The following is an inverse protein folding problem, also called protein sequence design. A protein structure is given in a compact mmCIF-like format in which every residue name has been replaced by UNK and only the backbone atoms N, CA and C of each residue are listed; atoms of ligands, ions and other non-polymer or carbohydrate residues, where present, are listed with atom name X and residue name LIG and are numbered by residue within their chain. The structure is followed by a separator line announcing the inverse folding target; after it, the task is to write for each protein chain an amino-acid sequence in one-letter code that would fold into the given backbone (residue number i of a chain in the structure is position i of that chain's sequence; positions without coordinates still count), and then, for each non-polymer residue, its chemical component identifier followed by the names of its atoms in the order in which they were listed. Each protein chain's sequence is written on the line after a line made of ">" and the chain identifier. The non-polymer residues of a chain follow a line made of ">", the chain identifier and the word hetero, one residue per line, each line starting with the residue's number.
data_IF_539150046522
#
_entry.id   IF_539150046522
#
_cell.length_a   1.000
_cell.length_b   1.000
_cell.length_c   1.000
_cell.angle_alpha   90.00
_cell.angle_beta   90.00
_cell.angle_gamma   90.00
#
_symmetry.space_group_name_H-M   'P 1'
#
loop_
_entity.id
_entity.type
_entity.pdbx_description
1 polymer ?
#
# COMPACT_ATOMS: atom_id res chain seq x y z
N UNK A 1 -10.17 -42.07 -27.15
CA UNK A 1 -8.96 -41.03 -26.55
C UNK A 1 -9.96 -39.82 -25.46
N UNK A 2 -10.15 -40.53 -24.35
CA UNK A 2 -10.37 -39.49 -23.30
C UNK A 2 -9.61 -38.49 -22.75
N UNK A 3 -9.63 -37.74 -23.19
CA UNK A 3 -8.65 -36.26 -22.56
C UNK A 3 -9.27 -35.73 -21.23
N UNK A 4 -8.87 -36.36 -20.04
CA UNK A 4 -8.77 -36.12 -18.49
C UNK A 4 -7.91 -34.94 -18.73
N UNK A 5 -8.25 -33.55 -18.38
CA UNK A 5 -7.61 -32.35 -18.04
C UNK A 5 -7.53 -32.35 -16.85
N UNK A 6 -6.42 -32.08 -15.83
CA UNK A 6 -6.00 -32.17 -14.79
C UNK A 6 -5.85 -30.74 -13.64
N UNK A 7 -6.85 -30.38 -13.79
CA UNK A 7 -7.22 -28.71 -13.16
C UNK A 7 -8.32 -29.18 -12.04
N UNK A 8 -8.12 -29.67 -10.98
CA UNK A 8 -8.52 -29.56 -9.74
C UNK A 8 -7.85 -28.12 -8.96
N UNK A 9 -7.90 -26.95 -9.57
CA UNK A 9 -7.63 -25.80 -8.78
C UNK A 9 -7.64 -26.03 -7.27
N UNK A 10 -6.76 -25.46 -6.29
CA UNK A 10 -7.11 -25.21 -4.84
C UNK A 10 -8.25 -24.54 -4.39
N UNK A 11 -8.69 -25.27 -3.55
CA UNK A 11 -9.40 -24.87 -3.05
C UNK A 11 -8.46 -24.54 -1.75
N UNK A 12 -7.93 -23.11 -2.04
CA UNK A 12 -7.52 -21.86 -1.16
C UNK A 12 -8.64 -21.18 -0.76
N UNK A 13 -9.28 -21.48 0.52
CA UNK A 13 -9.63 -20.58 1.52
C UNK A 13 -9.03 -19.38 1.66
N UNK A 14 -9.01 -18.26 1.34
CA UNK A 14 -8.76 -17.58 0.99
C UNK A 14 -9.24 -16.07 1.84
N UNK A 15 -8.74 -16.34 3.09
CA UNK A 15 -8.53 -15.36 4.04
C UNK A 15 -8.15 -14.17 3.88
N UNK A 16 -8.55 -13.47 3.13
CA UNK A 16 -8.21 -12.02 2.72
C UNK A 16 -8.62 -11.07 3.93
N UNK A 17 -8.13 -11.12 5.01
CA UNK A 17 -8.12 -10.16 6.08
C UNK A 17 -6.87 -9.29 6.00
N UNK A 18 -6.90 -8.54 5.20
CA UNK A 18 -6.76 -7.28 4.81
C UNK A 18 -4.95 -7.61 5.17
N UNK A 19 -3.95 -7.96 4.61
CA UNK A 19 -2.62 -8.26 4.23
C UNK A 19 -2.23 -7.06 3.57
N UNK A 20 -2.44 -5.75 4.02
CA UNK A 20 -1.78 -4.42 3.36
C UNK A 20 -0.03 -5.04 3.78
N UNK A 21 0.37 -5.00 3.18
CA UNK A 21 2.34 -5.63 3.80
C UNK A 21 2.46 -4.01 4.37
N UNK A 22 3.51 -4.12 5.10
CA UNK A 22 4.03 -3.50 6.16
C UNK A 22 4.24 -2.04 5.27
N UNK A 23 3.04 -1.00 5.86
CA UNK A 23 3.32 0.34 4.51
C UNK A 23 3.67 1.30 6.28
N UNK A 24 5.30 1.48 5.91
CA UNK A 24 5.71 2.49 6.85
C UNK A 24 4.81 3.93 6.36
N UNK A 25 4.35 4.85 7.39
CA UNK A 25 3.47 5.99 7.63
C UNK A 25 4.39 7.08 7.78
N UNK A 26 4.68 7.83 7.48
CA UNK A 26 4.81 9.23 8.70
C UNK A 26 3.94 9.82 9.02
N UNK A 27 4.31 9.79 10.65
CA UNK A 27 3.38 10.82 11.71
C UNK A 27 3.97 11.47 12.14
N UNK A 28 3.32 13.28 11.73
CA UNK A 28 3.86 14.41 12.39
C UNK A 28 4.18 14.73 13.68
N UNK A 29 3.34 13.65 15.00
CA UNK A 29 3.44 13.68 16.07
C UNK A 29 4.60 13.66 16.82
N UNK A 30 5.41 11.93 16.04
CA UNK A 30 6.19 11.12 16.50
C UNK A 30 7.89 10.70 16.04
N UNK A 31 8.30 10.63 16.47
CA UNK A 31 9.85 10.79 15.62
C UNK A 31 9.94 9.53 14.40
N UNK A 32 9.89 10.01 13.59
CA UNK A 32 9.53 8.25 12.88
C UNK A 32 11.18 8.26 12.16
N UNK A 33 12.03 7.02 11.95
CA UNK A 33 12.91 6.99 11.73
C UNK A 33 12.86 6.31 10.12
N UNK A 34 13.71 6.32 9.13
CA UNK A 34 13.69 5.65 7.94
C UNK A 34 13.81 4.85 7.78
N UNK A 35 13.10 3.92 7.13
CA UNK A 35 12.72 2.26 7.18
C UNK A 35 14.33 1.79 6.17
N UNK A 36 14.75 2.62 5.09
CA UNK A 36 15.62 3.02 4.21
C UNK A 36 16.94 3.18 5.25
N UNK A 37 17.75 4.08 5.64
CA UNK A 37 18.72 4.45 6.38
C UNK A 37 18.71 4.58 8.26
N UNK A 38 17.59 4.35 8.67
CA UNK A 38 17.54 4.37 10.07
C UNK A 38 17.64 6.53 10.80
N UNK A 39 17.89 7.10 9.63
CA UNK A 39 17.74 8.66 10.31
C UNK A 39 16.53 9.35 10.41
N UNK A 40 16.21 10.38 10.70
CA UNK A 40 14.73 10.87 11.40
C UNK A 40 14.96 12.47 10.76
N UNK A 41 15.72 12.31 9.66
CA UNK A 41 15.29 13.77 9.10
C UNK A 41 14.58 13.66 7.99
N UNK A 42 13.63 14.87 7.57
CA UNK A 42 12.75 14.51 6.53
C UNK A 42 12.28 15.67 6.14
N UNK A 43 12.45 16.14 4.31
CA UNK A 43 11.69 16.96 3.76
C UNK A 43 10.06 16.99 3.90
N UNK A 44 9.20 17.03 4.67
CA UNK A 44 7.66 17.05 5.07
C UNK A 44 7.24 17.78 4.08
N UNK A 45 6.24 17.29 3.20
CA UNK A 45 5.65 17.81 1.67
C UNK A 45 4.12 17.78 2.43
N UNK A 46 3.64 18.34 0.88
CA UNK A 46 1.39 18.55 1.53
C UNK A 46 1.11 16.75 1.93
N UNK A 47 1.60 15.34 0.81
CA UNK A 47 1.08 14.40 1.17
C UNK A 47 1.99 13.41 1.40
N UNK A 48 3.50 13.72 1.43
CA UNK A 48 4.82 12.40 1.79
C UNK A 48 5.48 13.47 2.89
N UNK A 49 6.69 12.76 3.24
CA UNK A 49 7.50 12.86 3.43
C UNK A 49 8.80 12.32 3.30
N UNK A 50 9.72 12.34 2.52
CA UNK A 50 11.38 12.25 2.14
C UNK A 50 12.13 12.43 2.84
N UNK A 51 12.93 11.26 2.41
CA UNK A 51 14.28 11.58 3.74
C UNK A 51 15.78 11.93 3.26
N UNK A 52 15.81 12.47 3.52
CA UNK A 52 17.05 14.15 3.39
C UNK A 52 18.44 12.99 3.79
N UNK A 53 18.47 11.59 3.45
CA UNK A 53 19.49 11.11 3.32
C UNK A 53 19.98 10.21 2.12
N UNK A 54 18.39 8.76 2.26
CA UNK A 54 18.48 8.34 1.23
C UNK A 54 17.28 8.32 0.14
N UNK A 55 16.94 9.60 0.10
CA UNK A 55 15.60 9.59 -0.39
C UNK A 55 14.21 8.90 -0.68
N UNK A 56 14.27 8.00 0.53
CA UNK A 56 13.19 7.25 0.60
C UNK A 56 11.70 8.06 1.18
N UNK A 57 10.63 8.10 0.03
CA UNK A 57 9.65 8.85 0.70
C UNK A 57 8.74 8.00 1.20
N UNK A 58 7.81 7.90 2.42
CA UNK A 58 7.02 7.77 2.76
C UNK A 58 5.45 8.84 2.86
N UNK A 59 4.20 8.26 2.82
CA UNK A 59 3.06 8.68 3.00
C UNK A 59 2.80 9.21 4.18
N UNK A 60 2.26 10.50 4.24
CA UNK A 60 1.74 10.78 5.50
C UNK A 60 0.68 10.04 5.51
N UNK A 61 0.31 9.72 7.12
CA UNK A 61 -0.51 9.38 7.88
C UNK A 61 -2.09 9.51 7.69
N UNK A 62 -2.13 11.19 7.66
CA UNK A 62 -3.33 11.30 7.47
C UNK A 62 -3.99 11.23 5.77
N UNK A 63 -2.93 10.97 5.11
CA UNK A 63 -3.23 10.94 3.43
C UNK A 63 -2.88 9.02 3.10
N UNK A 64 -2.17 8.51 3.64
CA UNK A 64 -2.34 6.87 3.45
C UNK A 64 -3.48 6.01 4.18
N UNK A 65 -4.81 7.14 5.27
CA UNK A 65 -5.56 7.12 6.03
C UNK A 65 -7.13 7.17 5.01
N UNK A 66 -6.59 7.72 4.12
CA UNK A 66 -8.02 8.04 3.00
C UNK A 66 -7.99 7.01 2.34
N UNK A 67 -9.03 6.31 2.13
CA UNK A 67 -9.41 5.16 0.97
C UNK A 67 -8.94 5.84 -0.19
N UNK A 68 -8.58 4.99 -1.07
CA UNK A 68 -7.36 4.96 -2.57
C UNK A 68 -9.10 5.19 -3.35
N UNK A 69 -9.73 6.10 -3.76
CA UNK A 69 -11.03 6.16 -4.23
C UNK A 69 -11.02 6.57 -5.50
N UNK A 70 -11.22 5.98 -6.71
CA UNK A 70 -10.58 6.31 -8.03
C UNK A 70 -11.45 7.01 -8.14
N UNK A 71 -10.92 8.13 -8.86
CA UNK A 71 -12.04 9.68 -9.55
C UNK A 71 -12.54 9.12 -11.17
N UNK A 72 -12.41 8.36 -11.77
CA UNK A 72 -13.50 7.85 -12.69
C UNK A 72 -14.07 6.53 -11.70
N UNK A 73 -15.61 7.15 -11.75
CA UNK A 73 -17.06 6.25 -11.70
C UNK A 73 -16.68 5.42 -13.49
N UNK A 74 -16.47 4.37 -13.31
CA UNK A 74 -17.05 3.46 -14.66
C UNK A 74 -18.63 3.41 -14.90
N UNK A 75 -19.08 4.87 -15.49
CA UNK A 75 -20.41 4.77 -15.79
C UNK A 75 -20.50 3.50 -17.35
N UNK A 76 -20.97 2.15 -16.63
CA UNK A 76 -20.71 1.55 -17.80
C UNK A 76 -20.81 -0.01 -17.27
N UNK A 77 -20.06 -0.39 -15.99
CA UNK A 77 -20.42 -2.09 -15.94
C UNK A 77 -21.87 -2.24 -15.53
N UNK A 78 -22.62 -2.62 -16.54
CA UNK A 78 -23.92 -3.51 -16.36
C UNK A 78 -24.14 -4.42 -17.01
N UNK A 79 -24.14 -5.58 -16.23
CA UNK A 79 -24.30 -7.03 -17.26
C UNK A 79 -25.41 -6.94 -18.22
#
# INVERSE_FOLDING_TARGET
>A
MTYLSPRSYLNTDMKDDGQRGYQPQYHSDTVNRCPGCGRSHWHVGRISAECAHCETALPLAMVASQPMQPRYTEIGAKQ
#
